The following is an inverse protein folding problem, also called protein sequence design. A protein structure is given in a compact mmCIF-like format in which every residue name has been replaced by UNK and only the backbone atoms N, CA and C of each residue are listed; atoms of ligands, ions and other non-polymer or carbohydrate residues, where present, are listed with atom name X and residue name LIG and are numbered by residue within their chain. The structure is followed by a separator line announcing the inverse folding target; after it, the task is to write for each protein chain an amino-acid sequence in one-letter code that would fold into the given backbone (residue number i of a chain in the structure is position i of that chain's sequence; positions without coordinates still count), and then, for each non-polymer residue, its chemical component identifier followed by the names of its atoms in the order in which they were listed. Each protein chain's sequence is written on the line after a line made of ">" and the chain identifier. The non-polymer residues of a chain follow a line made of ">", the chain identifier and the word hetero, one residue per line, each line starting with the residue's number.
data_IF_185147420619
#
_entry.id   IF_185147420619
#
_cell.length_a   1.000
_cell.length_b   1.000
_cell.length_c   1.000
_cell.angle_alpha   90.00
_cell.angle_beta   90.00
_cell.angle_gamma   90.00
#
_symmetry.space_group_name_H-M   'P 1'
#
loop_
_entity.id
_entity.type
_entity.pdbx_description
1 polymer ?
#
# COMPACT_ATOMS: atom_id res chain seq x y z
N UNK A 1 -8.36 35.60 15.62
CA UNK A 1 -8.95 34.60 15.85
C UNK A 1 -10.54 34.12 14.96
N UNK A 2 -9.91 32.77 14.44
CA UNK A 2 -10.04 32.35 12.92
C UNK A 2 -10.01 30.44 13.70
N UNK A 3 -10.87 29.78 12.74
CA UNK A 3 -10.75 28.39 12.66
C UNK A 3 -9.60 27.61 12.51
N UNK A 4 -8.88 26.79 13.06
CA UNK A 4 -7.76 26.36 12.99
C UNK A 4 -7.39 24.94 13.49
N UNK A 5 -6.60 24.23 12.54
CA UNK A 5 -6.24 22.33 13.18
C UNK A 5 -4.15 22.97 13.38
N UNK A 6 -3.86 22.11 14.29
CA UNK A 6 -2.47 21.90 14.38
C UNK A 6 -1.98 20.70 15.43
N UNK A 7 -1.09 20.17 15.12
CA UNK A 7 -0.22 19.23 15.86
C UNK A 7 1.43 19.56 15.95
N UNK A 8 1.64 19.70 16.75
CA UNK A 8 2.87 20.30 17.88
C UNK A 8 3.55 19.36 18.77
N UNK A 9 4.96 19.65 19.07
CA UNK A 9 5.82 19.15 19.61
C UNK A 9 6.02 19.79 21.05
N UNK A 10 5.68 19.18 22.11
CA UNK A 10 5.78 20.27 23.27
C UNK A 10 6.07 19.51 24.74
N UNK A 11 7.32 20.04 25.24
CA UNK A 11 8.00 18.81 26.31
C UNK A 11 7.93 17.50 26.27
N UNK A 12 8.41 16.89 24.76
CA UNK A 12 8.16 15.57 23.82
C UNK A 12 6.93 15.39 24.18
N UNK A 13 5.66 16.15 24.54
CA UNK A 13 4.27 15.32 23.85
C UNK A 13 3.85 15.68 22.95
N UNK A 14 3.06 15.20 22.20
CA UNK A 14 2.29 15.45 20.70
C UNK A 14 1.00 16.74 21.22
N UNK A 15 0.44 17.70 20.60
CA UNK A 15 -0.38 18.59 21.57
C UNK A 15 -0.98 18.64 19.80
N UNK A 16 -2.33 17.71 19.98
CA UNK A 16 -3.53 17.97 18.61
C UNK A 16 -4.54 19.13 19.43
N UNK A 17 -4.68 20.47 18.61
CA UNK A 17 -5.58 21.70 18.91
C UNK A 17 -6.17 21.86 17.61
N UNK A 18 -7.33 22.10 17.92
CA UNK A 18 -8.03 22.83 16.62
C UNK A 18 -8.93 23.86 17.51
N UNK A 19 -9.73 24.66 16.69
CA UNK A 19 -10.77 25.74 17.23
C UNK A 19 -11.66 25.41 16.51
N UNK A 20 -12.83 25.68 16.69
CA UNK A 20 -13.71 25.47 15.48
C UNK A 20 -14.76 27.08 15.57
N UNK A 21 -14.52 28.42 16.50
CA UNK A 21 -14.77 29.62 16.35
C UNK A 21 -15.17 29.84 17.96
N UNK A 22 -14.92 29.03 18.88
CA UNK A 22 -15.26 29.42 20.38
C UNK A 22 -14.58 28.41 21.65
N UNK A 23 -12.96 28.47 21.22
CA UNK A 23 -12.41 27.89 21.66
C UNK A 23 -11.56 26.68 21.39
N UNK A 24 -10.10 26.64 21.53
CA UNK A 24 -9.27 25.38 21.00
C UNK A 24 -9.76 23.57 21.73
N UNK A 25 -10.11 23.15 21.11
CA UNK A 25 -9.89 21.18 22.30
C UNK A 25 -7.80 21.15 21.95
N UNK A 26 -7.72 21.09 23.18
CA UNK A 26 -6.49 20.42 23.14
C UNK A 26 -6.16 18.85 24.04
N UNK A 27 -5.82 18.31 22.78
CA UNK A 27 -5.62 16.78 22.87
C UNK A 27 -4.03 16.63 23.73
N UNK A 28 -3.49 16.26 24.26
CA UNK A 28 -2.13 16.01 24.65
C UNK A 28 -2.13 14.66 24.72
N UNK A 29 -0.78 14.08 24.26
CA UNK A 29 -0.76 12.46 24.18
C UNK A 29 0.03 11.94 25.89
N UNK A 30 -0.14 10.99 26.28
CA UNK A 30 -0.23 10.79 27.29
C UNK A 30 1.10 10.30 27.85
N UNK A 31 1.86 9.58 26.75
CA UNK A 31 3.07 9.11 26.94
C UNK A 31 4.06 10.27 26.06
N UNK A 32 5.54 10.62 26.12
CA UNK A 32 6.64 11.41 25.95
C UNK A 32 6.54 10.38 24.51
N UNK A 33 6.64 11.09 23.69
CA UNK A 33 7.52 10.80 22.54
C UNK A 33 9.48 10.59 22.46
N UNK A 34 9.84 9.34 21.97
CA UNK A 34 11.18 9.29 22.48
C UNK A 34 11.71 9.55 20.77
N UNK A 35 12.69 10.93 21.56
CA UNK A 35 13.68 11.65 20.31
C UNK A 35 14.48 10.74 19.59
N UNK A 36 14.70 11.28 18.10
CA UNK A 36 15.35 10.44 17.27
C UNK A 36 15.33 9.20 16.70
N UNK A 37 13.41 8.79 17.21
CA UNK A 37 13.04 7.30 16.73
C UNK A 37 12.02 7.70 16.07
N UNK A 38 11.82 7.08 14.88
CA UNK A 38 10.29 7.30 14.26
C UNK A 38 9.08 6.71 14.87
N UNK A 39 8.20 7.71 15.03
CA UNK A 39 7.11 7.63 15.89
C UNK A 39 5.98 8.04 14.82
N UNK A 40 4.71 7.09 14.67
CA UNK A 40 3.74 7.10 14.29
C UNK A 40 2.38 7.43 14.92
N UNK A 41 2.20 8.56 14.04
CA UNK A 41 0.76 9.43 14.40
C UNK A 41 -0.19 9.66 14.08
N UNK A 42 -1.51 9.24 14.59
CA UNK A 42 -2.78 9.03 13.62
C UNK A 42 -3.73 10.41 14.62
N UNK A 43 -4.35 11.47 13.62
CA UNK A 43 -5.08 12.34 14.07
C UNK A 43 -6.69 11.90 13.48
N UNK A 44 -7.48 12.29 14.13
CA UNK A 44 -8.82 11.97 13.89
C UNK A 44 -9.95 13.05 14.53
N UNK A 45 -10.62 14.35 13.26
CA UNK A 45 -11.73 14.86 13.98
C UNK A 45 -12.99 14.53 13.42
N UNK A 46 -13.71 14.19 14.46
CA UNK A 46 -15.37 13.93 14.28
C UNK A 46 -16.24 15.04 14.58
N UNK A 47 -16.61 16.45 13.56
CA UNK A 47 -17.19 17.45 14.24
C UNK A 47 -16.19 17.79 15.41
N UNK A 48 -16.98 18.13 16.46
CA UNK A 48 -15.94 19.11 17.67
C UNK A 48 -15.32 18.01 18.50
N UNK A 49 -15.47 16.25 18.15
CA UNK A 49 -14.77 15.52 19.02
C UNK A 49 -13.25 15.02 18.15
N UNK A 50 -12.36 14.99 18.75
CA UNK A 50 -11.22 14.54 18.10
C UNK A 50 -10.05 13.49 19.04
N UNK A 51 -9.78 12.83 18.46
CA UNK A 51 -8.74 11.68 19.05
C UNK A 51 -7.14 11.89 18.85
N UNK A 52 -6.21 11.83 19.51
CA UNK A 52 -4.58 11.85 19.05
C UNK A 52 -4.13 10.36 19.56
N UNK A 53 -3.97 9.66 18.37
CA UNK A 53 -2.83 8.16 18.56
C UNK A 53 -1.57 8.38 18.33
N UNK A 54 -0.50 7.56 19.16
CA UNK A 54 1.03 8.08 18.70
C UNK A 54 1.02 6.18 19.27
N UNK A 55 1.84 5.91 17.86
CA UNK A 55 2.06 4.37 17.54
C UNK A 55 0.93 3.32 17.76
N UNK A 56 1.31 2.53 18.29
CA UNK A 56 0.15 1.42 18.77
C UNK A 56 -0.75 1.47 19.98
N UNK A 57 -0.44 2.91 20.70
CA UNK A 57 -0.90 2.82 22.41
C UNK A 57 -2.46 3.56 22.15
N UNK A 58 -2.62 3.62 23.49
CA UNK A 58 -4.35 4.03 23.46
C UNK A 58 -4.83 5.52 23.12
N UNK A 59 -5.93 5.63 22.43
CA UNK A 59 -6.42 6.82 21.57
C UNK A 59 -6.85 7.90 23.08
N UNK A 60 -6.24 8.81 23.06
CA UNK A 60 -6.48 10.20 23.61
C UNK A 60 -7.53 10.61 23.06
N UNK A 61 -8.68 11.01 23.84
CA UNK A 61 -9.85 11.69 23.07
C UNK A 61 -9.58 13.03 23.72
N UNK A 62 -10.69 14.34 23.13
CA UNK A 62 -11.28 15.55 23.58
C UNK A 62 -12.17 15.89 23.02
N UNK A 63 -12.62 17.37 22.79
CA UNK A 63 -13.83 17.61 22.26
C UNK A 63 -13.17 19.74 21.82
N UNK A 64 -13.83 20.24 21.74
CA UNK A 64 -13.73 21.66 21.56
C UNK A 64 -15.07 22.14 21.96
N UNK A 65 -15.30 23.09 23.10
CA UNK A 65 -15.75 23.54 23.60
C UNK A 65 -17.07 23.70 22.58
N UNK A 66 -18.35 23.52 23.60
CA UNK A 66 -19.91 23.38 23.10
C UNK A 66 -20.55 25.08 23.39
N UNK A 67 -21.15 25.51 22.04
CA UNK A 67 -22.13 27.03 22.49
C UNK A 67 -23.33 26.37 22.52
N UNK A 68 -23.73 27.21 23.51
CA UNK A 68 -25.10 27.35 23.73
C UNK A 68 -26.49 27.78 22.56
N UNK A 69 -25.65 28.33 21.44
CA UNK A 69 -26.75 29.04 19.93
C UNK A 69 -26.25 27.81 19.23
N UNK A 70 -25.48 27.68 18.57
CA UNK A 70 -24.85 26.93 17.59
C UNK A 70 -23.62 25.67 17.52
N UNK A 71 -24.22 24.56 17.42
CA UNK A 71 -23.10 23.51 17.15
C UNK A 71 -22.21 23.91 16.07
N UNK A 72 -20.93 24.30 16.52
CA UNK A 72 -19.83 24.86 15.68
C UNK A 72 -18.78 23.54 15.40
N UNK A 73 -19.66 22.84 14.32
CA UNK A 73 -18.72 21.42 14.36
C UNK A 73 -17.76 21.67 12.90
N UNK A 74 -18.19 22.36 12.25
CA UNK A 74 -17.37 22.66 10.78
C UNK A 74 -16.15 23.11 11.24
N UNK A 75 -15.19 23.03 11.00
CA UNK A 75 -13.83 23.83 10.16
C UNK A 75 -13.38 24.32 9.12
N UNK A 76 -13.16 25.55 9.04
CA UNK A 76 -13.57 26.56 7.88
C UNK A 76 -12.24 26.67 7.81
N UNK A 77 -10.83 26.06 7.51
CA UNK A 77 -9.79 26.54 6.30
C UNK A 77 -9.70 27.05 5.84
N UNK A 78 -8.89 28.86 5.91
CA UNK A 78 -8.55 29.40 4.39
C UNK A 78 -7.27 29.35 3.98
N UNK A 79 -6.56 29.43 4.72
CA UNK A 79 -4.76 29.22 4.50
C UNK A 79 -4.92 28.05 4.34
N UNK A 80 -3.28 27.80 3.38
CA UNK A 80 -2.77 26.56 3.32
C UNK A 80 -2.18 25.58 3.90
N UNK A 81 -2.50 24.33 4.15
CA UNK A 81 -1.67 23.38 4.80
C UNK A 81 -0.46 23.32 5.04
N UNK A 82 0.17 23.59 6.44
CA UNK A 82 1.97 23.89 6.38
C UNK A 82 2.82 22.67 7.28
N UNK A 83 3.46 21.84 6.76
CA UNK A 83 4.14 20.56 7.24
C UNK A 83 5.63 21.31 7.84
N UNK A 84 6.06 20.59 9.07
CA UNK A 84 7.39 21.31 8.91
C UNK A 84 7.49 22.21 9.72
N UNK A 85 7.01 23.53 9.69
CA UNK A 85 7.04 24.86 9.86
C UNK A 85 6.17 26.00 9.47
N UNK A 86 5.94 27.23 9.32
CA UNK A 86 5.31 28.13 8.57
C UNK A 86 6.03 29.35 8.44
N UNK A 87 5.55 30.85 7.42
CA UNK A 87 6.59 31.26 7.27
C UNK A 87 6.35 32.49 8.57
N UNK A 88 5.22 32.51 9.14
CA UNK A 88 5.27 33.57 10.06
C UNK A 88 4.74 33.56 11.43
N UNK A 89 5.61 32.89 12.38
CA UNK A 89 5.07 32.23 13.09
C UNK A 89 4.63 33.16 14.35
N UNK A 90 4.93 34.25 14.54
CA UNK A 90 4.23 35.14 15.08
C UNK A 90 2.09 35.54 15.10
N UNK A 91 1.98 34.99 13.47
CA UNK A 91 0.25 34.77 13.79
C UNK A 91 0.29 32.82 14.30
N UNK A 92 1.08 32.40 14.40
CA UNK A 92 0.49 30.90 14.69
C UNK A 92 0.75 30.56 15.80
N UNK A 93 2.07 30.91 16.35
CA UNK A 93 2.87 30.97 18.04
C UNK A 93 1.39 31.06 19.18
N UNK A 94 0.29 32.11 18.54
CA UNK A 94 -1.14 31.83 19.42
C UNK A 94 -1.87 31.07 19.69
N UNK A 95 -1.74 30.34 18.40
CA UNK A 95 -2.77 28.90 18.28
C UNK A 95 -2.68 27.79 18.81
N UNK A 96 -1.18 27.45 17.95
CA UNK A 96 -0.42 26.01 17.94
C UNK A 96 0.50 26.03 19.17
N UNK A 97 0.52 27.33 20.22
CA UNK A 97 1.33 27.66 21.46
C UNK A 97 2.79 26.75 21.81
N UNK A 98 3.55 27.12 20.12
CA UNK A 98 4.68 26.94 19.78
C UNK A 98 5.54 28.24 19.24
N UNK A 99 6.84 28.38 19.43
CA UNK A 99 7.78 29.31 19.18
C UNK A 99 8.57 29.25 17.94
N UNK A 100 8.33 27.64 17.53
CA UNK A 100 9.63 27.47 16.60
C UNK A 100 8.83 26.09 15.46
N UNK A 101 9.53 26.18 14.35
CA UNK A 101 9.30 24.88 13.33
C UNK A 101 9.70 23.61 14.15
N UNK A 102 9.47 22.40 13.27
CA UNK A 102 9.99 21.17 13.69
C UNK A 102 10.91 21.16 12.95
N UNK A 103 12.23 20.56 14.07
CA UNK A 103 13.63 19.82 13.64
C UNK A 103 13.00 18.79 13.82
N UNK A 104 13.61 17.90 12.36
CA UNK A 104 13.66 16.75 12.22
C UNK A 104 13.24 16.07 11.37
N UNK A 105 12.81 14.25 11.21
CA UNK A 105 12.82 14.27 9.15
C UNK A 105 10.66 13.58 9.61
N UNK A 106 9.87 13.94 8.92
CA UNK A 106 8.33 13.73 8.19
C UNK A 106 8.80 12.87 7.21
N UNK A 107 8.10 11.54 7.54
CA UNK A 107 8.06 10.65 6.22
C UNK A 107 6.14 10.72 5.88
N UNK A 108 5.92 9.69 5.15
CA UNK A 108 4.24 9.25 4.82
C UNK A 108 2.66 10.66 5.34
N UNK A 109 3.01 11.68 4.91
CA UNK A 109 1.78 12.61 5.23
C UNK A 109 0.64 12.09 4.27
N UNK A 110 -0.47 11.43 5.41
CA UNK A 110 -1.39 11.10 4.69
C UNK A 110 -2.73 11.90 5.06
N UNK A 111 -3.89 12.72 4.35
CA UNK A 111 -4.98 13.21 4.62
C UNK A 111 -6.18 12.42 3.54
N UNK A 112 -6.85 12.06 4.46
CA UNK A 112 -8.06 11.03 3.70
C UNK A 112 -7.77 10.27 2.76
N UNK A 113 -6.29 9.08 3.31
CA UNK A 113 -6.33 8.36 2.16
C UNK A 113 -4.88 8.87 1.05
N UNK A 114 -4.82 10.18 0.91
CA UNK A 114 -4.27 10.92 -0.38
C UNK A 114 -2.76 11.31 0.19
N UNK A 115 -1.41 10.50 -0.39
CA UNK A 115 -0.41 10.94 -0.03
C UNK A 115 0.32 12.99 -0.02
N UNK A 116 0.59 13.21 0.66
CA UNK A 116 1.18 14.88 0.15
C UNK A 116 2.10 14.80 -0.01
N UNK A 117 3.47 14.48 0.55
CA UNK A 117 4.77 14.51 0.26
C UNK A 117 4.95 13.95 -1.13
N UNK A 118 4.58 14.47 -2.59
CA UNK A 118 4.22 14.38 -3.77
C UNK A 118 4.59 15.53 -4.32
N UNK A 119 5.53 15.77 -5.56
CA UNK A 119 5.90 16.95 -6.13
C UNK A 119 4.62 18.08 -6.49
N UNK A 120 3.68 16.99 -7.14
CA UNK A 120 2.24 17.58 -7.46
C UNK A 120 1.38 18.54 -6.79
N UNK A 121 1.79 17.83 -5.50
CA UNK A 121 0.80 19.01 -3.66
C UNK A 121 1.46 19.86 -3.80
N UNK A 122 3.16 20.28 -3.60
CA UNK A 122 3.75 21.11 -3.12
C UNK A 122 3.58 22.20 -3.74
N UNK A 123 3.11 23.38 -3.42
CA UNK A 123 2.62 24.75 -3.69
C UNK A 123 3.75 25.50 -3.66
N UNK A 124 4.90 25.20 -2.39
CA UNK A 124 6.00 26.35 -2.29
C UNK A 124 6.93 25.31 -0.98
N UNK A 125 8.12 25.16 -1.62
CA UNK A 125 9.22 24.63 -0.41
C UNK A 125 10.36 25.89 0.02
N UNK A 126 10.74 25.83 1.15
CA UNK A 126 12.15 27.00 1.13
C UNK A 126 12.81 25.55 1.92
N UNK A 127 13.95 25.59 1.67
CA UNK A 127 15.07 25.09 2.44
C UNK A 127 15.30 23.96 2.36
N UNK A 128 13.96 23.31 1.79
CA UNK A 128 13.85 21.53 2.56
C UNK A 128 14.78 20.48 1.68
N UNK A 129 15.50 19.28 2.34
CA UNK A 129 16.38 18.92 1.84
C UNK A 129 16.35 17.57 2.15
N UNK A 130 16.54 16.37 1.68
CA UNK A 130 16.47 15.14 1.85
C UNK A 130 16.67 14.45 3.13
N UNK A 131 16.36 14.15 3.60
CA UNK A 131 17.43 13.23 5.36
C UNK A 131 18.02 12.61 4.84
N UNK A 132 19.30 12.83 5.37
CA UNK A 132 20.60 12.02 5.10
C UNK A 132 20.76 10.83 6.30
N UNK A 133 19.86 10.74 7.10
CA UNK A 133 19.79 9.50 7.97
C UNK A 133 19.22 8.19 7.69
N UNK A 134 19.06 8.07 6.13
CA UNK A 134 17.99 7.01 5.82
C UNK A 134 18.97 6.47 4.71
N UNK A 135 18.45 5.37 4.59
CA UNK A 135 19.13 4.64 3.27
C UNK A 135 18.84 4.98 1.98
N UNK A 136 17.94 4.86 1.80
CA UNK A 136 17.74 6.52 0.34
C UNK A 136 18.58 6.86 0.03
N UNK A 137 19.21 7.93 1.61
CA UNK A 137 19.67 9.34 0.54
C UNK A 137 20.49 9.56 1.14
N UNK A 138 21.35 8.77 1.79
CA UNK A 138 22.02 8.58 2.79
C UNK A 138 23.45 8.58 1.52
N UNK A 139 24.41 9.59 1.40
CA UNK A 139 25.67 9.38 0.65
C UNK A 139 26.59 8.17 0.42
N UNK A 140 26.54 7.51 1.29
CA UNK A 140 27.47 5.97 0.81
C UNK A 140 26.90 5.14 -0.37
N UNK A 141 25.75 5.52 -1.14
CA UNK A 141 25.03 4.52 -2.05
C UNK A 141 23.83 4.22 -1.83
N UNK A 142 23.05 4.31 -3.53
CA UNK A 142 21.48 3.64 -2.76
C UNK A 142 21.23 2.14 -2.81
N UNK A 143 20.77 1.82 -1.56
CA UNK A 143 20.68 0.52 -1.47
C UNK A 143 19.69 -0.80 -2.39
N UNK A 144 19.08 0.11 -3.30
CA UNK A 144 18.81 -0.41 -4.44
C UNK A 144 19.78 -0.75 -5.87
N UNK A 145 19.51 -2.15 -6.17
CA UNK A 145 20.69 -2.05 -7.28
C UNK A 145 19.32 -2.15 -9.03
N UNK A 146 20.57 -2.58 -9.51
CA UNK A 146 20.05 -2.31 -11.26
C UNK A 146 18.68 -1.31 -11.68
N UNK A 147 18.85 0.17 -11.10
CA UNK A 147 18.26 0.76 -11.76
C UNK A 147 16.85 1.64 -10.26
N UNK A 148 16.84 0.64 -9.67
CA UNK A 148 15.57 0.33 -8.74
C UNK A 148 15.48 1.33 -8.04
N UNK A 149 13.71 2.04 -7.51
CA UNK A 149 13.75 2.78 -7.32
C UNK A 149 13.92 2.38 -5.48
N UNK A 150 14.40 3.54 -4.84
CA UNK A 150 13.95 3.26 -3.16
C UNK A 150 13.19 3.95 -2.68
N UNK A 151 12.26 3.03 -2.19
CA UNK A 151 10.76 3.66 -1.40
C UNK A 151 11.70 3.84 0.44
N UNK A 152 10.85 4.81 0.86
CA UNK A 152 11.36 4.64 2.08
C UNK A 152 10.60 4.57 2.87
N UNK A 153 10.68 3.50 4.21
CA UNK A 153 9.44 2.89 5.53
C UNK A 153 10.26 3.04 6.75
N UNK A 154 9.84 4.37 7.12
CA UNK A 154 10.36 4.63 8.69
C UNK A 154 11.51 4.18 8.34
N UNK A 155 12.22 3.63 9.26
CA UNK A 155 14.01 3.52 9.24
C UNK A 155 14.29 2.45 8.26
N UNK A 156 13.33 1.61 7.54
CA UNK A 156 13.39 0.37 6.53
C UNK A 156 13.04 1.10 5.00
N UNK A 157 13.10 0.19 4.29
CA UNK A 157 13.00 0.66 3.26
C UNK A 157 12.34 -0.44 2.25
N UNK A 158 12.29 -0.14 0.80
CA UNK A 158 11.76 -1.57 -0.34
C UNK A 158 12.01 -0.72 -1.56
N UNK A 159 12.91 -1.67 -2.00
CA UNK A 159 12.73 -1.52 -3.69
C UNK A 159 12.29 -2.03 -4.72
N UNK A 160 11.69 -0.84 -5.47
CA UNK A 160 11.18 -1.11 -6.64
C UNK A 160 11.21 -1.66 -7.78
N UNK A 161 11.55 -3.01 -8.24
CA UNK A 161 12.39 -3.78 -9.11
C UNK A 161 11.49 -3.24 -10.19
N UNK A 162 12.67 -2.98 -11.53
CA UNK A 162 12.45 -2.86 -12.81
C UNK A 162 12.10 -4.19 -13.52
N UNK A 163 11.43 -4.51 -14.51
CA UNK A 163 10.88 -5.66 -14.82
C UNK A 163 12.26 -6.31 -15.44
N UNK A 164 12.52 -7.70 -15.14
CA UNK A 164 13.68 -8.59 -15.22
C UNK A 164 14.61 -8.43 -13.74
N UNK A 165 13.97 -7.94 -13.21
CA UNK A 165 14.93 -7.95 -12.00
C UNK A 165 14.00 -8.63 -10.52
N UNK A 166 14.21 -8.93 -9.60
CA UNK A 166 14.02 -9.30 -8.29
C UNK A 166 14.95 -9.55 -6.95
N UNK A 167 14.58 -9.83 -6.07
CA UNK A 167 15.21 -9.79 -4.54
C UNK A 167 14.88 -8.67 -4.03
N UNK A 168 15.37 -8.33 -2.60
CA UNK A 168 15.04 -7.43 -1.69
C UNK A 168 16.00 -6.19 -1.99
N UNK A 169 17.31 -6.41 -2.64
CA UNK A 169 18.01 -5.04 -3.41
C UNK A 169 17.83 -4.92 -5.31
N UNK A 170 16.89 -5.91 -5.89
CA UNK A 170 16.78 -6.12 -6.90
C UNK A 170 18.20 -6.55 -7.61
N UNK A 171 18.63 -7.42 -6.52
CA UNK A 171 19.64 -8.11 -7.58
C UNK A 171 19.39 -9.16 -8.07
N UNK A 172 18.80 -9.91 -8.29
CA UNK A 172 18.46 -11.45 -9.23
C UNK A 172 18.12 -10.80 -9.93
N UNK A 173 18.82 -10.89 -11.43
CA UNK A 173 18.54 -10.92 -12.73
C UNK A 173 17.68 -12.07 -13.49
N UNK A 174 16.20 -11.63 -13.64
CA UNK A 174 15.49 -12.86 -14.21
C UNK A 174 15.84 -12.94 -15.98
N UNK A 175 16.77 -13.95 -16.22
CA UNK A 175 17.03 -14.20 -17.31
C UNK A 175 15.80 -14.02 -18.52
N UNK A 176 15.64 -12.63 -19.32
CA UNK A 176 14.29 -13.09 -20.42
C UNK A 176 14.90 -14.26 -21.19
N UNK A 177 14.52 -16.00 -20.82
CA UNK A 177 14.38 -16.50 -22.18
C UNK A 177 12.87 -16.80 -22.09
N UNK A 178 12.51 -16.37 -23.62
CA UNK A 178 10.88 -16.83 -24.45
C UNK A 178 10.05 -17.62 -23.19
N UNK A 179 9.57 -17.59 -22.88
CA UNK A 179 8.95 -19.27 -22.22
C UNK A 179 8.65 -20.23 -23.17
N UNK A 180 8.92 -20.32 -24.61
CA UNK A 180 9.29 -21.50 -25.35
C UNK A 180 10.49 -21.93 -25.62
N UNK A 181 11.72 -21.35 -24.62
CA UNK A 181 13.14 -21.82 -24.85
C UNK A 181 13.37 -22.41 -23.47
N UNK A 182 13.21 -22.68 -22.48
CA UNK A 182 13.34 -22.83 -21.34
C UNK A 182 12.88 -23.89 -20.54
N UNK A 183 13.06 -24.50 -19.27
CA UNK A 183 12.39 -25.77 -18.74
C UNK A 183 11.84 -24.99 -17.52
N UNK A 184 12.11 -23.92 -16.99
CA UNK A 184 12.00 -23.27 -16.01
C UNK A 184 11.70 -21.72 -15.87
N UNK A 185 10.45 -21.55 -15.42
CA UNK A 185 10.17 -19.32 -15.85
C UNK A 185 10.65 -19.36 -13.96
N UNK A 186 11.40 -17.51 -14.21
CA UNK A 186 11.13 -17.08 -12.92
C UNK A 186 10.20 -15.61 -12.81
N UNK A 187 9.41 -15.63 -11.86
CA UNK A 187 8.23 -15.19 -11.35
C UNK A 187 8.66 -13.76 -10.23
N UNK A 188 8.33 -12.90 -10.29
CA UNK A 188 8.68 -11.50 -9.62
C UNK A 188 7.14 -11.26 -8.55
N UNK A 189 6.18 -12.21 -8.59
CA UNK A 189 5.09 -11.52 -7.91
C UNK A 189 4.00 -10.72 -9.02
N UNK A 190 4.55 -9.78 -10.29
CA UNK A 190 4.29 -9.01 -11.03
C UNK A 190 4.16 -9.52 -12.58
N UNK A 191 5.03 -10.34 -12.98
CA UNK A 191 4.83 -10.76 -14.22
C UNK A 191 3.97 -12.19 -13.89
N UNK A 192 3.79 -12.48 -15.19
CA UNK A 192 2.36 -13.58 -15.68
C UNK A 192 3.08 -14.22 -17.21
N UNK A 193 2.43 -15.42 -17.55
CA UNK A 193 2.38 -15.77 -18.61
C UNK A 193 0.94 -16.18 -18.43
N UNK A 194 0.21 -15.91 -19.78
CA UNK A 194 -0.97 -16.31 -20.31
C UNK A 194 -1.21 -17.43 -21.73
N UNK A 195 -1.75 -18.55 -21.49
CA UNK A 195 -1.54 -19.18 -22.23
C UNK A 195 -3.68 -19.45 -23.37
N UNK A 196 -3.53 -19.68 -24.46
CA UNK A 196 -4.76 -19.47 -25.03
C UNK A 196 -5.65 -20.85 -24.75
N UNK A 197 -6.77 -20.53 -24.39
CA UNK A 197 -7.83 -21.29 -24.27
C UNK A 197 -7.93 -23.28 -24.62
N UNK A 198 -7.53 -22.75 -25.80
CA UNK A 198 -7.10 -24.30 -26.77
C UNK A 198 -6.77 -25.16 -26.25
N UNK A 199 -5.29 -24.50 -25.13
CA UNK A 199 -4.25 -25.44 -24.98
C UNK A 199 -4.25 -26.29 -23.84
N UNK A 200 -5.39 -26.38 -23.14
CA UNK A 200 -6.66 -27.23 -22.56
C UNK A 200 -6.97 -28.82 -23.10
N UNK A 201 -7.39 -28.77 -24.38
CA UNK A 201 -8.01 -29.79 -25.17
C UNK A 201 -7.11 -30.84 -24.95
N UNK A 202 -7.53 -31.83 -24.60
CA UNK A 202 -6.66 -33.34 -23.80
C UNK A 202 -6.47 -33.37 -26.15
N UNK A 203 -4.93 -34.21 -26.19
CA UNK A 203 -5.27 -34.79 -27.37
C UNK A 203 -5.77 -35.90 -27.70
N UNK A 204 -6.46 -35.49 -28.42
CA UNK A 204 -8.22 -36.72 -28.64
C UNK A 204 -9.02 -35.78 -29.92
N UNK A 205 -8.49 -35.84 -31.19
CA UNK A 205 -9.46 -36.06 -32.27
C UNK A 205 -8.22 -36.27 -33.93
N UNK A 206 -8.49 -37.56 -33.93
CA UNK A 206 -7.49 -37.98 -34.83
C UNK A 206 -8.58 -37.48 -36.56
N UNK A 207 -7.11 -37.13 -37.39
CA UNK A 207 -7.64 -36.66 -38.73
C UNK A 207 -9.07 -36.96 -39.36
N UNK A 208 -9.56 -35.30 -39.47
CA UNK A 208 -10.38 -35.94 -41.16
C UNK A 208 -10.64 -34.64 -41.40
N UNK A 209 -10.26 -34.43 -42.67
CA UNK A 209 -9.81 -33.39 -43.76
C UNK A 209 -11.52 -32.32 -43.93
N UNK A 210 -11.07 -31.00 -43.55
CA UNK A 210 -12.39 -29.71 -43.75
C UNK A 210 -13.10 -30.21 -45.16
N UNK A 211 -14.14 -30.05 -45.41
CA UNK A 211 -14.70 -29.54 -46.45
C UNK A 211 -14.80 -28.10 -45.89
N UNK A 212 -14.49 -26.83 -46.95
CA UNK A 212 -14.60 -25.78 -46.61
C UNK A 212 -16.19 -25.15 -46.82
N UNK A 213 -16.52 -24.48 -46.17
CA UNK A 213 -17.64 -23.41 -46.34
C UNK A 213 -17.84 -22.44 -44.93
N UNK A 214 -17.61 -21.40 -45.50
CA UNK A 214 -18.09 -19.94 -44.77
C UNK A 214 -19.23 -19.71 -44.12
N UNK A 215 -19.26 -19.54 -42.59
CA UNK A 215 -19.78 -18.58 -41.76
C UNK A 215 -20.30 -18.61 -40.09
N UNK A 216 -20.21 -17.75 -39.74
CA UNK A 216 -20.00 -17.86 -38.10
C UNK A 216 -19.15 -17.65 -37.59
N UNK A 217 -18.65 -17.19 -36.83
CA UNK A 217 -19.36 -16.32 -35.45
C UNK A 217 -18.88 -17.05 -34.86
N UNK A 218 -17.99 -16.66 -33.51
CA UNK A 218 -17.78 -16.93 -32.25
C UNK A 218 -17.11 -18.47 -31.88
N UNK A 219 -15.83 -18.03 -32.06
CA UNK A 219 -14.94 -18.87 -31.24
C UNK A 219 -14.93 -18.85 -29.77
N UNK A 220 -16.28 -19.21 -29.24
CA UNK A 220 -16.50 -19.64 -27.55
C UNK A 220 -15.55 -20.74 -27.18
N UNK A 221 -14.47 -20.97 -26.94
CA UNK A 221 -14.00 -22.20 -26.31
C UNK A 221 -14.62 -22.14 -25.07
N UNK A 222 -16.03 -22.33 -24.54
CA UNK A 222 -16.46 -22.78 -23.52
C UNK A 222 -15.65 -23.76 -22.73
N UNK A 223 -14.72 -23.79 -21.74
CA UNK A 223 -14.01 -24.62 -20.86
C UNK A 223 -14.79 -25.50 -20.25
N UNK A 224 -15.66 -26.70 -20.80
CA UNK A 224 -16.57 -27.38 -20.01
C UNK A 224 -15.34 -28.55 -19.38
N UNK A 225 -14.96 -28.43 -18.53
CA UNK A 225 -13.80 -29.66 -17.94
C UNK A 225 -14.25 -30.51 -17.22
N UNK A 226 -14.51 -31.63 -16.76
CA UNK A 226 -15.01 -32.71 -16.09
C UNK A 226 -13.88 -32.98 -14.81
N UNK A 227 -12.79 -32.74 -15.66
CA UNK A 227 -11.44 -33.51 -14.53
C UNK A 227 -10.34 -32.14 -14.83
N UNK A 228 -9.91 -31.60 -14.22
CA UNK A 228 -8.45 -30.59 -13.83
C UNK A 228 -7.40 -31.52 -13.18
N UNK A 229 -6.25 -31.63 -14.19
CA UNK A 229 -4.74 -32.23 -13.69
C UNK A 229 -3.99 -31.35 -13.82
N UNK A 230 -3.09 -30.79 -12.47
CA UNK A 230 -2.15 -30.16 -12.91
C UNK A 230 -1.22 -30.43 -12.13
N UNK A 231 0.22 -30.26 -12.92
CA UNK A 231 1.59 -30.53 -11.96
C UNK A 231 2.25 -29.98 -12.30
N UNK A 232 3.17 -29.58 -11.52
CA UNK A 232 3.83 -28.71 -11.15
C UNK A 232 5.32 -28.75 -10.26
N UNK A 233 6.41 -28.11 -10.75
CA UNK A 233 7.53 -27.81 -9.05
C UNK A 233 7.83 -26.44 -9.26
N UNK A 234 7.45 -26.22 -7.91
CA UNK A 234 7.38 -24.58 -7.22
C UNK A 234 9.05 -23.98 -6.81
N UNK A 235 9.62 -22.85 -6.81
CA UNK A 235 10.14 -22.95 -5.79
C UNK A 235 10.19 -21.28 -4.77
N UNK A 236 10.25 -20.86 -3.85
CA UNK A 236 9.97 -19.59 -3.30
C UNK A 236 10.27 -19.26 -1.98
N UNK A 237 10.74 -17.88 -1.83
CA UNK A 237 11.11 -17.37 -0.31
C UNK A 237 9.89 -16.67 0.49
N UNK A 238 8.62 -16.65 -1.09
CA UNK A 238 7.36 -15.75 -0.54
C UNK A 238 6.47 -16.44 0.50
N UNK A 239 5.84 -16.24 1.21
CA UNK A 239 4.95 -16.82 2.31
C UNK A 239 3.45 -16.56 1.79
N UNK A 240 3.14 -15.48 0.77
CA UNK A 240 1.93 -15.35 -0.08
C UNK A 240 1.63 -15.06 -1.69
N UNK A 241 1.11 -15.50 -2.37
CA UNK A 241 1.22 -14.96 -3.51
C UNK A 241 0.20 -16.39 -4.56
N UNK A 242 -0.01 -15.72 -5.43
CA UNK A 242 -1.04 -16.57 -6.66
C UNK A 242 -0.16 -17.39 -7.51
N UNK A 243 -0.58 -18.48 -8.08
CA UNK A 243 0.35 -19.52 -8.80
C UNK A 243 -0.62 -19.96 -9.91
N UNK A 244 -1.84 -20.17 -9.81
CA UNK A 244 -2.06 -20.69 -10.99
C UNK A 244 -3.48 -20.16 -10.81
N UNK A 245 -3.94 -19.63 -11.79
CA UNK A 245 -5.66 -18.90 -12.34
C UNK A 245 -6.58 -19.42 -13.52
N UNK A 246 -7.49 -20.30 -13.29
CA UNK A 246 -8.15 -20.32 -14.52
C UNK A 246 -10.00 -20.07 -14.54
N UNK A 247 -10.15 -18.83 -15.09
CA UNK A 247 -11.78 -19.08 -14.44
C UNK A 247 -12.29 -17.34 -14.90
N UNK A 248 -13.52 -16.55 -14.92
CA UNK A 248 -13.43 -15.30 -15.17
C UNK A 248 -13.70 -14.65 -13.98
N UNK A 249 -13.14 -13.25 -14.02
CA UNK A 249 -12.94 -12.48 -13.07
C UNK A 249 -13.80 -11.72 -12.46
N UNK A 250 -15.24 -12.41 -12.92
CA UNK A 250 -16.31 -11.72 -12.58
C UNK A 250 -17.13 -12.18 -11.07
N UNK A 251 -17.44 -11.70 -10.48
CA UNK A 251 -18.13 -11.95 -9.37
C UNK A 251 -19.33 -13.25 -9.32
N UNK A 252 -19.16 -14.68 -8.58
CA UNK A 252 -19.95 -15.80 -8.90
C UNK A 252 -19.22 -16.21 -10.43
N UNK A 253 -18.53 -16.09 -11.10
CA UNK A 253 -17.79 -17.19 -12.10
C UNK A 253 -17.37 -18.39 -11.55
N UNK A 254 -17.40 -19.22 -12.79
CA UNK A 254 -16.01 -20.12 -12.11
C UNK A 254 -14.93 -20.27 -12.71
N UNK A 255 -13.94 -20.47 -11.63
CA UNK A 255 -12.58 -20.70 -11.37
C UNK A 255 -11.89 -21.74 -10.75
N UNK A 256 -10.74 -21.92 -11.16
CA UNK A 256 -9.94 -22.63 -10.52
C UNK A 256 -8.57 -21.90 -9.91
N UNK A 257 -8.41 -22.03 -8.73
CA UNK A 257 -7.02 -21.21 -8.37
C UNK A 257 -5.68 -21.86 -7.55
N UNK A 258 -4.78 -21.87 -7.79
CA UNK A 258 -3.64 -22.49 -6.70
C UNK A 258 -2.63 -20.77 -6.17
N UNK A 259 -2.64 -20.96 -4.87
CA UNK A 259 -1.94 -19.99 -4.30
C UNK A 259 -1.11 -20.41 -3.19
N UNK A 260 -0.47 -19.57 -2.27
CA UNK A 260 0.30 -19.98 -1.51
C UNK A 260 0.10 -19.09 0.02
N UNK A 261 -0.49 -19.40 1.08
CA UNK A 261 -1.15 -18.42 1.79
C UNK A 261 -0.71 -18.61 3.19
N UNK A 262 0.17 -17.82 4.26
CA UNK A 262 0.97 -18.09 5.20
C UNK A 262 1.65 -19.34 5.11
N UNK A 263 2.84 -19.39 3.74
CA UNK A 263 3.77 -20.48 3.54
C UNK A 263 2.88 -21.99 3.17
N UNK A 264 1.42 -21.96 3.19
CA UNK A 264 0.98 -23.20 2.44
C UNK A 264 0.43 -23.13 1.37
N UNK A 265 0.45 -24.07 0.81
CA UNK A 265 -0.19 -24.21 -0.92
C UNK A 265 -1.83 -24.27 -0.39
N UNK A 266 -2.58 -23.85 -1.14
CA UNK A 266 -4.16 -23.76 -1.24
C UNK A 266 -4.72 -23.64 -2.20
N UNK A 267 -5.34 -24.74 -2.80
CA UNK A 267 -6.39 -24.75 -3.85
C UNK A 267 -7.49 -24.27 -3.76
N UNK A 268 -8.19 -23.46 -4.20
CA UNK A 268 -9.48 -22.88 -3.93
C UNK A 268 -10.32 -22.55 -5.47
N UNK A 269 -11.24 -23.19 -5.37
CA UNK A 269 -12.42 -23.51 -6.86
C UNK A 269 -13.87 -23.18 -6.59
N UNK A 270 -14.34 -22.51 -7.43
CA UNK A 270 -15.97 -22.41 -7.47
C UNK A 270 -16.28 -23.28 -8.79
N UNK A 271 -17.40 -23.77 -8.76
CA UNK A 271 -18.21 -24.45 -10.04
C UNK A 271 -19.63 -23.41 -9.94
N UNK A 272 -20.02 -22.73 -9.68
CA UNK A 272 -21.32 -21.91 -9.60
C UNK A 272 -22.21 -22.10 -8.41
N UNK A 273 -21.72 -22.37 -7.45
CA UNK A 273 -22.46 -22.40 -6.06
C UNK A 273 -21.67 -21.63 -4.74
N UNK A 274 -20.48 -22.34 -4.10
CA UNK A 274 -19.98 -21.56 -3.34
C UNK A 274 -18.31 -21.91 -3.19
N UNK A 275 -17.20 -21.57 -3.13
CA UNK A 275 -16.05 -22.15 -2.69
C UNK A 275 -15.72 -22.81 -2.02
N UNK A 276 -14.84 -24.08 -2.56
CA UNK A 276 -14.18 -25.34 -2.01
C UNK A 276 -12.21 -24.18 -1.99
N UNK A 277 -12.41 -24.91 -0.55
CA UNK A 277 -10.71 -24.46 -0.41
C UNK A 277 -10.27 -25.93 0.45
N UNK A 278 -8.97 -26.22 0.00
CA UNK A 278 -8.16 -27.13 0.03
C UNK A 278 -6.47 -26.65 0.30
N UNK A 279 -6.35 -26.70 1.93
CA UNK A 279 -4.93 -26.36 1.49
C UNK A 279 -3.80 -27.64 2.27
N UNK A 280 -3.08 -27.77 2.03
CA UNK A 280 -1.23 -28.57 1.92
C UNK A 280 -1.19 -28.38 3.55
N UNK A 281 -1.40 -29.49 4.26
CA UNK A 281 -0.78 -30.10 5.77
C UNK A 281 1.04 -29.72 5.74
N UNK A 282 1.89 -29.33 4.72
CA UNK A 282 3.42 -29.16 4.64
C UNK A 282 3.53 -27.70 3.97
N UNK A 283 4.14 -27.18 4.40
CA UNK A 283 4.25 -25.66 3.99
C UNK A 283 5.86 -26.29 2.93
N UNK A 284 5.60 -24.78 1.95
CA UNK A 284 6.11 -24.33 0.61
C UNK A 284 7.36 -24.81 1.24
N UNK A 285 8.42 -25.68 0.92
CA UNK A 285 9.95 -25.12 1.19
C UNK A 285 10.46 -23.98 0.48
N UNK A 286 10.65 -23.14 1.94
CA UNK A 286 11.01 -21.81 1.37
C UNK A 286 13.07 -21.76 1.57
#
# INVERSE_FOLDING_TARGET
>A
KGDFVSLALQDRHLEFRYDLGKGAAVIRSREPVTLGAWTRVSLERNGRKGALRVGDGPRVLGESPKSRKVPHTVLNLKEPLYVGGAPDFSKLARAAAVSSGFDGAIQLVSLGGRQLLTPEHVLRQVDVTSFAGHPCTRASGHPCLNGASCVPREAAYVCLCPGGFSGPHCEKGLVEKSAGDVDALAFDGRTFVEYLNAVTESELANEIPVPETLDSGALHSEKALQSNHFELSLRTEATQGLVLWSGKATERADYVALAIVDGHLQLSYNLGSQPVVLRSTVPVNT
#
